data_IF_356212746172
#
_entry.id   IF_356212746172
#
_cell.length_a   1.000
_cell.length_b   1.000
_cell.length_c   1.000
_cell.angle_alpha   90.00
_cell.angle_beta   90.00
_cell.angle_gamma   90.00
#
_symmetry.space_group_name_H-M   'P 1'
#
loop_
_entity.id
_entity.type
_entity.pdbx_description
1 polymer ?
#
# COMPACT_ATOMS: atom_id res chain seq x y z
N UNK A 1 -12.01 3.36 18.63
CA UNK A 1 -10.75 4.57 18.81
C UNK A 1 -10.12 4.24 17.71
N UNK A 2 -10.18 5.62 16.69
CA UNK A 2 -8.28 5.62 15.97
C UNK A 2 -7.34 6.07 17.02
N UNK A 3 -6.60 5.10 17.15
CA UNK A 3 -5.44 5.92 18.66
C UNK A 3 -4.59 6.49 17.33
N UNK A 4 -4.44 7.55 16.48
CA UNK A 4 -3.07 8.47 15.70
C UNK A 4 -1.91 8.89 16.42
N UNK A 5 -1.74 8.79 17.70
CA UNK A 5 -0.69 9.04 18.95
C UNK A 5 0.36 9.40 18.19
N UNK A 6 1.04 7.94 17.46
CA UNK A 6 1.90 8.07 17.34
C UNK A 6 2.46 8.58 15.87
N UNK A 7 1.52 9.40 14.49
CA UNK A 7 1.60 10.44 13.78
C UNK A 7 2.12 11.54 14.66
N UNK A 8 1.64 11.85 15.56
CA UNK A 8 1.93 13.38 16.48
C UNK A 8 3.63 13.03 16.87
N UNK A 9 3.98 12.12 16.69
CA UNK A 9 5.70 11.94 17.27
C UNK A 9 6.54 12.42 15.90
N UNK A 10 5.73 12.27 14.73
CA UNK A 10 6.42 12.41 13.94
C UNK A 10 7.01 13.67 13.15
N UNK A 11 8.09 13.81 13.34
CA UNK A 11 8.36 15.33 13.07
C UNK A 11 8.11 15.72 11.40
N UNK A 12 7.15 17.03 11.57
CA UNK A 12 6.43 17.23 10.32
C UNK A 12 7.88 17.26 9.41
N UNK A 13 8.53 17.42 9.19
CA UNK A 13 9.81 17.34 7.99
C UNK A 13 10.14 16.38 7.68
N UNK A 14 10.12 15.51 8.72
CA UNK A 14 10.39 13.63 8.15
C UNK A 14 9.38 12.90 7.53
N UNK A 15 8.13 13.76 7.98
CA UNK A 15 6.70 13.05 7.32
C UNK A 15 6.33 13.34 5.94
N UNK A 16 6.87 14.75 5.75
CA UNK A 16 6.86 15.18 4.67
C UNK A 16 8.08 14.76 3.63
N UNK A 17 9.12 14.76 4.10
CA UNK A 17 10.13 14.29 3.06
C UNK A 17 9.33 12.79 2.77
N UNK A 18 9.24 11.30 3.80
CA UNK A 18 9.22 10.50 3.42
C UNK A 18 7.58 10.16 2.89
N UNK A 19 7.28 11.13 2.81
CA UNK A 19 5.93 11.43 1.50
C UNK A 19 6.30 11.62 0.26
N UNK A 20 6.82 12.45 0.27
CA UNK A 20 7.51 13.02 -0.93
C UNK A 20 8.38 11.98 -1.61
N UNK A 21 9.00 10.89 -0.91
CA UNK A 21 10.00 10.08 -1.42
C UNK A 21 9.01 8.98 -1.98
N UNK A 22 7.97 8.63 -1.11
CA UNK A 22 7.03 7.63 -1.37
C UNK A 22 6.30 8.56 -2.82
N UNK A 23 6.03 9.74 -3.13
CA UNK A 23 5.28 10.13 -4.21
C UNK A 23 6.42 9.49 -5.56
N UNK A 24 7.55 9.69 -5.39
CA UNK A 24 8.25 9.37 -6.40
C UNK A 24 8.63 7.74 -6.62
N UNK A 25 8.74 7.15 -5.39
CA UNK A 25 9.55 5.67 -5.75
C UNK A 25 8.68 4.68 -4.95
N UNK A 26 7.44 5.74 -4.43
CA UNK A 26 6.55 4.18 -3.69
C UNK A 26 5.87 3.55 -4.82
N UNK A 27 4.73 2.30 -4.64
CA UNK A 27 4.05 1.96 -5.30
C UNK A 27 2.95 1.01 -3.85
N UNK A 28 1.65 1.45 -4.74
CA UNK A 28 0.69 0.80 -4.35
C UNK A 28 -0.15 -0.12 -4.95
N UNK A 29 0.17 -1.70 -4.74
CA UNK A 29 -0.41 -2.44 -5.60
C UNK A 29 -1.23 -3.57 -4.61
N UNK A 30 -2.34 -4.16 -5.39
CA UNK A 30 -2.96 -5.40 -5.22
C UNK A 30 -3.07 -6.40 -5.91
N UNK A 31 -2.57 -7.38 -5.78
CA UNK A 31 -1.94 -8.77 -6.26
C UNK A 31 -3.32 -9.95 -6.20
N UNK A 32 -3.04 -10.83 -7.19
CA UNK A 32 -4.49 -11.60 -6.92
C UNK A 32 -3.42 -13.09 -6.81
N UNK A 33 -4.17 -14.08 -5.89
CA UNK A 33 -3.66 -15.26 -5.75
C UNK A 33 -4.62 -16.37 -6.27
N UNK A 34 -4.57 -17.38 -6.32
CA UNK A 34 -5.67 -18.61 -6.73
C UNK A 34 -5.12 -19.25 -5.39
N UNK A 35 -6.36 -19.50 -4.63
CA UNK A 35 -6.18 -20.00 -3.05
C UNK A 35 -8.15 -21.10 -2.98
N UNK A 36 -7.95 -21.70 -2.21
CA UNK A 36 -9.45 -22.43 -1.68
C UNK A 36 -10.30 -21.79 -1.11
N UNK A 37 -10.65 -20.54 -1.56
CA UNK A 37 -11.32 -19.74 -0.68
C UNK A 37 -12.77 -19.99 -1.70
N UNK A 38 -13.96 -19.39 -0.68
CA UNK A 38 -15.09 -19.54 -1.30
C UNK A 38 -15.42 -18.79 -2.34
N UNK A 39 -14.72 -17.64 -2.94
CA UNK A 39 -14.24 -16.80 -4.32
C UNK A 39 -13.48 -17.14 -4.54
N UNK A 40 -12.23 -18.04 -4.27
CA UNK A 40 -11.90 -18.81 -5.48
C UNK A 40 -10.25 -18.03 -5.59
N UNK A 41 -9.98 -16.95 -4.43
CA UNK A 41 -8.85 -16.18 -4.57
C UNK A 41 -8.72 -14.83 -3.23
N UNK A 42 -7.74 -15.04 -3.46
CA UNK A 42 -6.57 -14.23 -2.64
C UNK A 42 -6.32 -12.78 -2.55
N UNK A 43 -7.07 -11.98 -2.09
CA UNK A 43 -6.57 -10.65 -2.56
C UNK A 43 -5.42 -10.20 -1.46
N UNK A 44 -4.16 -9.57 -1.99
CA UNK A 44 -2.86 -9.42 -1.56
C UNK A 44 -2.68 -7.51 -1.84
N UNK A 45 -2.81 -6.63 -1.11
CA UNK A 45 -2.67 -5.11 -1.18
C UNK A 45 -1.36 -4.93 -0.66
N UNK A 46 -0.40 -4.63 -1.20
CA UNK A 46 0.69 -4.10 -0.07
C UNK A 46 1.25 -2.55 -0.79
N UNK A 47 2.01 -1.73 0.36
CA UNK A 47 2.77 -0.90 -0.13
C UNK A 47 4.35 -1.15 -0.17
N UNK A 48 5.01 -0.67 -0.93
CA UNK A 48 6.04 -0.76 -1.19
C UNK A 48 7.31 0.83 -1.60
N UNK A 49 8.39 0.14 -0.99
CA UNK A 49 9.24 2.04 -1.96
C UNK A 49 10.44 0.49 -1.81
N UNK A 50 11.07 0.83 -3.03
CA UNK A 50 12.69 0.41 -3.27
C UNK A 50 13.57 1.51 -3.34
N UNK A 51 14.80 1.04 -3.18
CA UNK A 51 16.03 2.23 -3.17
C UNK A 51 17.01 1.29 -2.58
N UNK A 52 18.43 1.90 -3.57
CA UNK A 52 19.77 1.22 -2.95
C UNK A 52 20.28 1.47 -1.85
N UNK A 53 19.74 2.81 -1.37
CA UNK A 53 20.12 3.37 -0.06
C UNK A 53 19.07 2.32 1.38
N UNK A 54 19.62 2.01 2.23
CA UNK A 54 18.82 1.18 2.95
C UNK A 54 18.46 2.26 4.14
N UNK A 55 18.78 3.30 3.87
CA UNK A 55 18.83 4.36 5.23
C UNK A 55 17.32 4.95 5.16
N UNK A 56 17.18 5.23 3.84
CA UNK A 56 15.68 5.97 3.08
C UNK A 56 14.50 5.04 4.06
N UNK A 57 14.97 3.65 3.89
CA UNK A 57 13.96 2.21 3.64
C UNK A 57 13.70 2.21 5.42
N UNK A 58 14.85 2.33 6.23
CA UNK A 58 14.65 2.39 7.14
C UNK A 58 13.92 3.13 8.21
N UNK A 59 14.14 4.31 7.76
CA UNK A 59 13.06 5.68 8.31
C UNK A 59 11.61 5.48 7.75
N UNK A 60 11.20 4.96 6.64
CA UNK A 60 10.14 4.34 6.82
C UNK A 60 9.25 3.31 7.78
N UNK A 61 9.98 2.20 8.41
CA UNK A 61 10.22 1.32 8.69
C UNK A 61 9.57 1.92 10.04
N UNK A 62 10.89 2.39 10.71
CA UNK A 62 11.22 2.95 12.09
C UNK A 62 9.82 4.32 12.17
N UNK A 63 9.33 4.91 11.47
CA UNK A 63 8.38 6.30 11.74
C UNK A 63 6.68 5.69 11.07
N UNK A 64 6.82 4.54 10.26
CA UNK A 64 5.49 3.88 10.56
C UNK A 64 5.21 2.75 11.51
N UNK A 65 6.58 2.34 11.76
CA UNK A 65 6.59 1.07 12.96
C UNK A 65 5.70 -0.03 12.29
N UNK A 66 5.90 -0.46 11.12
CA UNK A 66 5.34 -2.13 10.47
C UNK A 66 6.13 -1.59 9.53
N UNK A 67 6.34 -3.20 8.71
CA UNK A 67 6.68 -3.58 7.43
C UNK A 67 7.84 -4.37 7.82
N UNK A 68 8.16 -4.59 6.73
CA UNK A 68 9.66 -5.41 6.59
C UNK A 68 10.57 -5.01 5.84
N UNK A 69 12.04 -4.97 5.88
CA UNK A 69 13.12 -4.66 5.17
C UNK A 69 13.41 -5.86 4.29
N UNK A 70 13.74 -6.26 2.88
CA UNK A 70 13.82 -7.21 2.38
C UNK A 70 15.09 -6.89 1.05
N UNK A 71 16.39 -7.58 1.24
CA UNK A 71 17.34 -7.04 -0.11
C UNK A 71 17.07 -8.30 -1.36
N UNK A 72 17.25 -7.48 -2.49
CA UNK A 72 17.47 -8.23 -3.53
C UNK A 72 18.61 -9.26 -4.14
N UNK A 73 18.81 -9.59 -4.87
CA UNK A 73 20.21 -10.03 -5.94
C UNK A 73 21.06 -9.17 -5.93
N UNK A 74 20.62 -8.00 -6.60
CA UNK A 74 20.78 -6.89 -7.45
C UNK A 74 20.88 -5.94 -6.53
N UNK A 75 21.06 -6.05 -5.52
CA UNK A 75 21.79 -4.65 -4.35
C UNK A 75 20.45 -3.84 -3.97
N UNK A 76 18.97 -4.13 -4.85
CA UNK A 76 18.04 -3.44 -4.26
C UNK A 76 17.28 -3.76 -3.18
N UNK A 77 17.06 -2.93 -2.25
CA UNK A 77 16.20 -2.99 -1.10
C UNK A 77 14.73 -2.77 -1.12
N UNK A 78 13.93 -3.22 -0.59
CA UNK A 78 12.23 -3.47 -0.25
C UNK A 78 12.11 -3.12 0.72
N UNK A 79 11.23 -1.98 1.39
CA UNK A 79 10.69 -1.83 2.29
C UNK A 79 9.17 -2.18 1.87
N UNK A 80 8.50 -2.97 2.50
CA UNK A 80 7.03 -3.61 2.01
C UNK A 80 5.79 -3.75 3.52
N UNK A 81 4.78 -3.36 3.36
CA UNK A 81 3.73 -3.46 4.33
C UNK A 81 3.02 -4.17 3.46
N UNK A 82 2.45 -5.37 3.77
CA UNK A 82 1.35 -6.35 3.47
C UNK A 82 0.26 -6.63 4.60
N UNK A 83 0.62 -6.38 5.77
CA UNK A 83 -0.53 -7.20 6.57
C UNK A 83 -1.59 -5.73 6.46
N UNK A 84 -2.44 -6.42 6.40
CA UNK A 84 -3.94 -5.23 6.48
C UNK A 84 -4.19 -4.69 7.53
N UNK A 85 -3.96 -4.93 8.69
CA UNK A 85 -3.77 -4.19 10.21
C UNK A 85 -3.13 -2.75 9.85
N UNK A 86 -2.02 -3.24 9.55
CA UNK A 86 -0.37 -2.38 9.40
C UNK A 86 -0.86 -1.45 8.45
N UNK A 87 -1.68 -1.99 7.03
CA UNK A 87 -2.05 -0.97 5.85
C UNK A 87 -3.00 0.14 6.50
N UNK A 88 -4.45 -0.79 7.28
CA UNK A 88 -5.39 0.62 7.61
C UNK A 88 -4.51 1.39 8.82
N UNK A 89 -3.91 1.00 9.78
CA UNK A 89 -4.20 1.24 10.70
C UNK A 89 -2.54 2.27 10.58
N UNK A 90 -2.05 2.40 10.04
CA UNK A 90 -0.39 2.93 9.87
C UNK A 90 0.11 3.80 8.69
N UNK A 91 -0.32 2.86 7.45
CA UNK A 91 -0.22 3.14 5.54
C UNK A 91 -0.77 4.01 5.40
N UNK A 92 -2.22 4.09 6.23
CA UNK A 92 -3.45 4.85 5.44
C UNK A 92 -3.81 6.25 6.13
N UNK A 93 -3.37 6.16 7.24
CA UNK A 93 -3.23 7.15 7.91
C UNK A 93 -2.33 8.24 7.93
N UNK A 94 -0.94 7.73 7.70
CA UNK A 94 0.36 8.25 7.26
C UNK A 94 -0.29 9.16 6.53
N UNK A 95 -0.03 8.82 4.92
CA UNK A 95 -0.73 9.41 3.75
C UNK A 95 -2.16 10.20 3.46
N UNK A 96 -2.54 9.62 4.61
CA UNK A 96 -4.12 10.79 4.51
C UNK A 96 -2.93 12.11 5.41
N UNK A 97 -2.47 12.14 6.36
CA UNK A 97 -2.23 13.55 6.79
C UNK A 97 -0.89 13.85 6.09
N UNK A 98 0.00 13.40 5.63
CA UNK A 98 1.22 13.75 4.03
C UNK A 98 0.46 13.96 2.82
N UNK A 99 0.35 13.72 2.44
CA UNK A 99 -0.65 13.70 1.09
C UNK A 99 0.39 12.95 -0.05
N UNK A 100 0.41 13.00 -1.08
CA UNK A 100 0.78 13.01 -2.35
C UNK A 100 0.46 14.60 -3.13
N UNK A 101 1.11 15.05 -3.72
CA UNK A 101 1.50 15.59 -5.11
C UNK A 101 1.02 15.45 -6.05
N UNK A 102 1.67 14.79 -6.86
CA UNK A 102 1.44 14.36 -8.23
C UNK A 102 0.01 13.36 -8.14
N UNK A 103 -0.37 13.71 -9.25
CA UNK A 103 -1.74 13.38 -9.90
C UNK A 103 -2.06 11.93 -9.21
N UNK A 104 -1.10 10.95 -10.24
CA UNK A 104 -1.39 9.91 -10.50
C UNK A 104 -1.28 8.95 -9.16
N UNK A 105 -0.50 9.75 -8.21
CA UNK A 105 0.02 8.80 -7.16
C UNK A 105 -1.45 9.16 -6.09
N UNK A 106 -1.99 10.70 -6.33
CA UNK A 106 -3.20 10.85 -5.06
C UNK A 106 -4.19 9.61 -5.94
N UNK A 107 -4.23 9.38 -7.02
CA UNK A 107 -5.40 8.46 -7.45
C UNK A 107 -5.13 7.17 -7.23
N UNK A 108 -3.83 6.77 -7.30
CA UNK A 108 -3.74 5.18 -6.34
C UNK A 108 -4.23 5.27 -4.94
N UNK A 109 -3.47 6.25 -4.65
CA UNK A 109 -4.05 6.35 -3.03
C UNK A 109 -4.87 6.31 -2.93
N UNK A 110 -5.91 6.91 -3.31
CA UNK A 110 -7.49 6.83 -2.97
C UNK A 110 -7.91 5.73 -3.50
N UNK A 111 -7.61 4.79 -4.32
CA UNK A 111 -8.41 3.64 -4.71
C UNK A 111 -7.65 2.55 -3.93
N UNK A 112 -6.93 2.63 -3.65
CA UNK A 112 -5.90 2.03 -2.95
C UNK A 112 -6.33 1.84 -1.42
N UNK A 113 -6.93 2.83 -0.75
CA UNK A 113 -7.28 3.34 0.41
C UNK A 113 -9.09 2.41 0.44
N UNK A 114 -9.64 2.46 -0.63
CA UNK A 114 -10.77 1.93 -0.83
C UNK A 114 -10.59 0.67 -0.58
N UNK A 115 -9.89 -0.16 -1.21
CA UNK A 115 -9.80 -1.46 -1.38
C UNK A 115 -9.17 -1.94 0.40
N UNK A 116 -8.77 -1.39 0.29
CA UNK A 116 -8.12 -1.61 2.07
C UNK A 116 -9.01 -2.10 3.09
N UNK A 117 -9.72 -0.53 2.91
CA UNK A 117 -10.87 -0.47 3.89
C UNK A 117 -12.19 -1.40 3.71
N UNK A 118 -12.44 -1.48 2.58
CA UNK A 118 -13.28 -2.81 2.17
C UNK A 118 -13.07 -4.15 2.48
N UNK A 119 -11.56 -4.48 2.27
CA UNK A 119 -11.21 -5.25 2.62
C UNK A 119 -11.32 -5.68 4.33
N UNK A 120 -11.28 -4.47 4.88
CA UNK A 120 -10.99 -4.71 6.44
C UNK A 120 -12.61 -5.00 7.24
N UNK A 121 -13.49 -4.68 6.37
CA UNK A 121 -14.59 -5.15 6.78
C UNK A 121 -15.18 -6.04 6.38
N UNK A 122 -14.27 -7.05 5.92
CA UNK A 122 -14.75 -8.21 5.31
C UNK A 122 -15.53 -8.44 3.63
N UNK A 123 -15.69 -7.31 2.75
CA UNK A 123 -16.77 -7.47 1.99
C UNK A 123 -16.00 -7.97 0.66
N UNK A 124 -14.69 -8.35 1.14
CA UNK A 124 -14.19 -9.44 -0.08
C UNK A 124 -14.14 -10.72 -0.33
N UNK A 125 -14.61 -10.89 0.91
CA UNK A 125 -15.16 -12.37 1.06
C UNK A 125 -16.24 -12.97 0.47
N UNK A 126 -17.13 -11.59 -0.05
CA UNK A 126 -18.69 -12.00 -0.67
C UNK A 126 -18.22 -11.58 -1.91
N UNK A 127 -18.64 -13.12 -2.83
CA UNK A 127 -18.68 -12.72 -4.32
C UNK A 127 -18.75 -11.03 -4.84
N UNK A 128 -19.84 -10.39 -4.71
CA UNK A 128 -20.34 -9.15 -4.94
C UNK A 128 -19.20 -7.76 -4.44
N UNK A 129 -19.12 -8.06 -3.42
CA UNK A 129 -17.34 -7.66 -3.12
C UNK A 129 -16.35 -7.38 -3.36
N UNK A 130 -15.82 -9.00 -3.43
CA UNK A 130 -15.12 -9.53 -4.38
C UNK A 130 -14.92 -8.91 -6.01
N UNK A 131 -16.24 -8.54 -6.39
CA UNK A 131 -16.29 -8.22 -7.89
C UNK A 131 -15.96 -6.74 -7.70
N UNK A 132 -16.40 -5.60 -7.01
CA UNK A 132 -16.03 -4.69 -6.68
C UNK A 132 -14.73 -4.08 -6.37
N UNK A 133 -13.79 -4.77 -5.86
CA UNK A 133 -12.78 -4.89 -5.51
C UNK A 133 -11.77 -5.08 -6.99
N UNK A 134 -12.19 -5.88 -7.75
CA UNK A 134 -12.03 -6.48 -8.82
C UNK A 134 -11.69 -4.98 -10.05
N UNK A 135 -13.19 -4.17 -9.77
CA UNK A 135 -12.93 -3.28 -10.52
C UNK A 135 -12.13 -1.91 -10.31
N UNK A 136 -12.19 -2.01 -8.56
CA UNK A 136 -11.00 -0.79 -8.47
C UNK A 136 -9.75 -0.95 -8.62
N UNK A 137 -9.29 -2.25 -8.55
CA UNK A 137 -8.04 -2.78 -8.98
C UNK A 137 -8.08 -2.52 -10.52
N UNK A 138 -8.29 -2.51 -11.42
CA UNK A 138 -8.33 -2.21 -12.80
C UNK A 138 -7.83 -0.69 -12.95
N UNK A 139 -8.52 0.05 -12.14
CA UNK A 139 -8.06 1.15 -12.29
C UNK A 139 -6.96 1.75 -11.20
N UNK A 140 -6.32 1.17 -10.76
CA UNK A 140 -4.58 1.13 -9.80
C UNK A 140 -3.98 0.85 -11.07
N UNK A 141 -3.04 1.78 -10.46
CA UNK A 141 -1.84 1.93 -11.53
C UNK A 141 -2.30 2.13 -12.89
N UNK A 142 -3.20 2.98 -13.72
CA UNK A 142 -3.50 2.51 -14.90
C UNK A 142 -2.68 3.50 -15.97
N UNK A 143 -2.33 2.55 -17.26
CA UNK A 143 -1.37 2.95 -18.00
C UNK A 143 0.00 3.27 -17.62
N UNK A 144 0.48 2.40 -16.94
CA UNK A 144 1.98 2.40 -16.55
C UNK A 144 2.46 0.75 -16.61
N UNK A 145 1.81 0.36 -18.40
CA UNK A 145 2.37 -0.71 -18.89
C UNK A 145 2.83 -2.10 -17.91
N UNK A 146 1.64 -2.05 -17.04
CA UNK A 146 1.52 -3.41 -16.03
C UNK A 146 1.07 -4.65 -16.92
N UNK A 147 1.68 -5.58 -16.53
CA UNK A 147 1.00 -6.87 -16.74
C UNK A 147 0.35 -7.44 -15.58
N UNK A 148 -0.75 -7.98 -15.93
CA UNK A 148 -1.58 -9.25 -14.90
C UNK A 148 -1.50 -10.18 -15.45
N UNK A 149 -1.40 -11.12 -14.26
CA UNK A 149 -1.20 -12.58 -13.98
C UNK A 149 -2.22 -13.07 -14.48
N UNK A 150 -3.31 -12.40 -14.06
CA UNK A 150 -5.08 -13.12 -14.03
C UNK A 150 -5.53 -12.22 -14.73
N UNK A 151 -6.46 -12.77 -15.82
CA UNK A 151 -7.75 -11.56 -16.07
C UNK A 151 -8.87 -12.36 -16.08
N UNK A 152 -9.26 -11.59 -15.34
CA UNK A 152 -10.50 -11.95 -14.30
C UNK A 152 -11.82 -11.50 -15.13
#
# INVERSE_FOLDING_TARGET
>A
MNNNHWLKEIPPAIGSYLSGFADGEGSFNVSLRKKDYSVGWQISPTFNVSQRDRTMLALFKHWLGCGTLRSRRDGVIYYEVSNLTSLKDRVLPFFQKYGFLSASKKTNFRIFREIVELMAEGIHLQPEGFEKILRLREELNKGHGRKRKYNI
#
